data_IF_298254717020
#
_entry.id   IF_298254717020
#
_cell.length_a   1.000
_cell.length_b   1.000
_cell.length_c   1.000
_cell.angle_alpha   90.00
_cell.angle_beta   90.00
_cell.angle_gamma   90.00
#
_symmetry.space_group_name_H-M   'P 1'
#
loop_
_entity.id
_entity.type
_entity.pdbx_description
1 polymer ?
#
# COMPACT_ATOMS: atom_id res chain seq x y z
N UNK A 1 -6.67 -1.38 -12.06
CA UNK A 1 -5.71 -0.42 -11.93
C UNK A 1 -4.70 -0.43 -13.43
N UNK A 2 -4.13 0.08 -13.48
CA UNK A 2 -3.44 0.46 -15.24
C UNK A 2 -2.17 -0.39 -15.08
N UNK A 3 -1.96 -1.10 -16.32
CA UNK A 3 -0.75 -2.39 -16.31
C UNK A 3 0.33 -1.48 -15.76
N UNK A 4 0.73 -0.05 -16.13
CA UNK A 4 1.96 0.60 -15.83
C UNK A 4 2.10 1.14 -14.58
N UNK A 5 1.08 1.09 -13.42
CA UNK A 5 1.06 1.79 -11.88
C UNK A 5 1.08 0.01 -11.81
N UNK A 6 0.82 -0.67 -11.81
CA UNK A 6 1.01 -2.69 -11.51
C UNK A 6 2.78 -2.68 -11.09
N UNK A 7 3.44 -2.82 -13.03
CA UNK A 7 4.71 -2.60 -12.81
C UNK A 7 5.41 -1.70 -12.18
N UNK A 8 4.81 -0.59 -11.95
CA UNK A 8 5.49 0.76 -11.29
C UNK A 8 5.59 0.21 -9.49
N UNK A 9 4.69 -0.75 -9.03
CA UNK A 9 4.44 -0.89 -7.99
C UNK A 9 5.25 -2.05 -7.66
N UNK A 10 5.48 -3.02 -8.58
CA UNK A 10 6.43 -4.11 -8.16
C UNK A 10 7.58 -3.20 -7.80
N UNK A 11 8.17 -2.80 -8.77
CA UNK A 11 9.51 -1.96 -8.72
C UNK A 11 9.77 -0.81 -7.46
N UNK A 12 8.72 -0.41 -7.07
CA UNK A 12 8.80 0.50 -6.03
C UNK A 12 9.13 -0.42 -4.44
N UNK A 13 7.78 -1.37 -4.75
CA UNK A 13 8.44 -2.67 -3.37
C UNK A 13 9.85 -3.25 -3.63
N UNK A 14 10.38 -3.55 -4.86
CA UNK A 14 11.26 -4.10 -4.47
C UNK A 14 12.74 -3.09 -4.06
N UNK A 15 12.45 -1.52 -4.35
CA UNK A 15 12.99 -0.75 -3.47
C UNK A 15 13.16 -0.38 -2.04
N UNK A 16 11.74 -0.59 -1.46
CA UNK A 16 11.73 -0.96 -0.52
C UNK A 16 11.72 -1.85 0.80
N UNK A 17 12.30 -2.94 0.23
CA UNK A 17 12.25 -4.52 0.53
C UNK A 17 11.05 -4.88 0.80
N UNK A 18 9.89 -4.87 0.66
CA UNK A 18 8.17 -5.24 0.79
C UNK A 18 8.64 -6.69 0.14
N UNK A 19 7.98 -7.65 0.83
CA UNK A 19 8.25 -8.62 0.30
C UNK A 19 6.41 -9.63 -0.76
N UNK A 20 5.87 -8.96 -0.48
CA UNK A 20 4.67 -9.48 -1.41
C UNK A 20 3.50 -8.55 -1.72
N UNK A 21 2.86 -8.12 -2.45
CA UNK A 21 1.89 -7.34 -3.06
C UNK A 21 0.54 -8.15 -3.49
N UNK A 22 -0.13 -7.65 -2.58
CA UNK A 22 -1.40 -8.64 -2.85
C UNK A 22 -2.63 -7.15 -3.73
N UNK A 23 -3.14 -7.59 -5.05
CA UNK A 23 -4.35 -6.59 -5.36
C UNK A 23 -5.19 -7.32 -5.20
N UNK A 24 -6.26 -6.62 -4.57
CA UNK A 24 -7.69 -6.97 -4.42
C UNK A 24 -8.53 -6.44 -5.06
N UNK A 25 -9.63 -7.14 -5.05
CA UNK A 25 -11.12 -6.85 -5.66
C UNK A 25 -10.80 -6.73 -7.21
N UNK A 26 -10.96 -6.21 -8.48
CA UNK A 26 -10.77 -6.34 -9.48
C UNK A 26 -9.92 -7.10 -10.02
N UNK A 27 -9.75 -7.61 -11.13
CA UNK A 27 -8.91 -8.57 -11.60
C UNK A 27 -7.63 -7.56 -12.10
N UNK A 28 -6.63 -7.42 -12.15
CA UNK A 28 -5.94 -6.78 -13.07
C UNK A 28 -5.08 -6.69 -13.98
N UNK A 29 -5.17 -6.44 -15.14
CA UNK A 29 -4.39 -6.37 -16.29
C UNK A 29 -3.23 -6.16 -16.23
N UNK A 30 -2.04 -7.50 -16.74
CA UNK A 30 -0.97 -7.52 -17.31
C UNK A 30 -0.45 -7.28 -18.49
N UNK A 31 0.45 -6.39 -19.07
CA UNK A 31 0.65 -6.64 -20.48
C UNK A 31 2.05 -6.60 -20.30
N UNK A 32 2.32 -6.34 -21.85
CA UNK A 32 4.01 -5.61 -21.99
C UNK A 32 4.41 -4.75 -21.28
N UNK A 33 3.50 -3.13 -20.83
CA UNK A 33 3.32 -2.15 -20.32
C UNK A 33 3.89 -2.33 -18.84
N UNK A 34 3.43 -3.61 -18.17
CA UNK A 34 3.32 -3.85 -16.84
C UNK A 34 5.09 -4.01 -16.82
N UNK A 35 5.31 -5.11 -17.62
CA UNK A 35 6.92 -5.67 -17.17
C UNK A 35 7.94 -4.43 -17.75
N UNK A 36 7.36 -3.78 -19.19
CA UNK A 36 8.49 -2.58 -19.47
C UNK A 36 8.88 -1.55 -17.70
N UNK A 37 7.34 -1.19 -17.31
CA UNK A 37 7.32 -0.70 -15.88
C UNK A 37 8.00 -1.07 -14.80
N UNK A 38 8.15 -2.77 -14.70
CA UNK A 38 8.93 -3.29 -13.42
C UNK A 38 10.08 -3.22 -13.52
N UNK A 39 10.42 -3.41 -14.66
CA UNK A 39 11.89 -3.55 -14.89
C UNK A 39 12.50 -5.14 -14.09
N UNK A 40 11.53 -5.96 -14.61
CA UNK A 40 12.39 -7.23 -13.86
C UNK A 40 11.78 -7.58 -12.39
N UNK A 41 11.30 -6.45 -12.10
CA UNK A 41 10.84 -6.93 -10.21
C UNK A 41 10.00 -7.93 -10.13
N UNK A 42 9.41 -8.26 -10.65
CA UNK A 42 8.42 -9.30 -11.07
C UNK A 42 9.45 -10.35 -10.49
N UNK A 43 10.01 -11.02 -10.44
CA UNK A 43 11.00 -11.70 -10.45
C UNK A 43 11.68 -11.95 -9.18
N UNK A 44 11.46 -10.52 -8.42
CA UNK A 44 11.73 -10.77 -7.08
C UNK A 44 10.88 -10.39 -6.43
N UNK A 45 9.92 -9.57 -6.54
CA UNK A 45 8.63 -9.34 -5.11
C UNK A 45 7.54 -10.23 -6.17
N UNK A 46 7.24 -10.86 -4.52
CA UNK A 46 5.83 -11.99 -4.70
C UNK A 46 4.86 -11.07 -5.07
N UNK A 47 3.77 -11.33 -6.17
CA UNK A 47 2.59 -10.81 -5.66
C UNK A 47 1.81 -11.68 -6.20
N UNK A 48 0.27 -11.39 -5.62
CA UNK A 48 -1.12 -12.91 -6.49
C UNK A 48 -2.13 -11.40 -6.35
N UNK A 49 -3.63 -11.90 -7.16
CA UNK A 49 -4.74 -11.20 -7.00
C UNK A 49 -5.82 -12.07 -5.87
N UNK A 50 -6.26 -11.87 -5.51
CA UNK A 50 -7.28 -11.94 -4.31
C UNK A 50 -8.79 -11.48 -4.50
N UNK A 51 -9.56 -11.92 -4.77
CA UNK A 51 -11.13 -11.63 -4.88
C UNK A 51 -11.41 -11.10 -3.38
N UNK A 52 -11.53 -11.91 -2.14
CA UNK A 52 -11.83 -11.35 -0.93
C UNK A 52 -10.85 -10.49 -0.35
N UNK A 53 -10.77 -9.29 -0.37
CA UNK A 53 -9.39 -8.23 0.58
C UNK A 53 -9.42 -8.24 2.10
N UNK A 54 -11.11 -8.43 1.88
CA UNK A 54 -11.26 -8.34 3.49
C UNK A 54 -10.49 -9.67 4.60
N UNK A 55 -10.47 -10.86 3.84
CA UNK A 55 -10.51 -11.95 4.43
C UNK A 55 -8.70 -12.28 4.71
N UNK A 56 -8.49 -11.66 3.19
CA UNK A 56 -7.11 -11.92 3.34
C UNK A 56 -6.71 -10.46 4.34
N UNK A 57 -7.28 -9.53 4.59
CA UNK A 57 -6.52 -8.83 5.77
C UNK A 57 -6.90 -9.37 7.30
N UNK A 58 -8.00 -10.14 7.21
CA UNK A 58 -8.32 -10.39 8.93
C UNK A 58 -7.19 -11.91 9.34
N UNK A 59 -7.13 -12.20 8.27
CA UNK A 59 -5.76 -13.58 8.39
C UNK A 59 -4.34 -13.02 8.81
N UNK A 60 -4.03 -11.82 7.81
CA UNK A 60 -2.90 -10.95 8.46
C UNK A 60 -2.67 -10.56 10.22
N UNK A 61 -4.09 -10.12 9.98
CA UNK A 61 -4.36 -9.41 11.40
C UNK A 61 -4.25 -10.42 12.85
N UNK A 62 -4.65 -11.72 12.21
CA UNK A 62 -4.39 -12.79 13.22
C UNK A 62 -3.41 -13.50 13.47
N UNK A 63 -2.39 -13.22 12.28
CA UNK A 63 -0.60 -13.45 12.54
C UNK A 63 -0.05 -12.95 13.00
N UNK A 64 -0.57 -11.38 13.60
CA UNK A 64 0.27 -10.54 14.65
C UNK A 64 0.42 -9.68 13.63
N UNK A 65 0.06 -9.24 12.58
CA UNK A 65 0.20 -7.73 11.41
C UNK A 65 -0.19 -6.60 12.37
N UNK A 66 0.58 -5.49 12.04
CA UNK A 66 0.07 -4.20 11.60
C UNK A 66 -0.66 -3.90 10.52
N UNK A 67 -2.19 -3.36 10.92
CA UNK A 67 -2.82 -3.03 9.48
C UNK A 67 -2.49 -1.47 9.44
N UNK A 68 -1.98 -0.77 8.83
CA UNK A 68 -2.34 1.07 8.53
C UNK A 68 -2.61 1.13 6.77
N UNK A 69 -3.43 1.63 6.85
CA UNK A 69 -4.29 2.28 6.21
C UNK A 69 -3.88 3.73 5.38
N UNK A 70 -3.78 3.72 4.08
CA UNK A 70 -3.46 5.48 3.62
C UNK A 70 -4.69 6.06 2.92
N UNK A 71 -5.25 6.99 3.40
CA UNK A 71 -6.76 7.33 3.14
C UNK A 71 -6.81 8.59 3.84
N UNK A 72 -6.90 9.56 2.98
CA UNK A 72 -8.11 10.90 3.44
C UNK A 72 -9.07 10.48 4.36
N UNK A 73 -8.94 10.52 5.85
CA UNK A 73 -10.43 10.47 6.46
C UNK A 73 -10.93 11.55 7.53
N UNK A 74 -11.81 11.45 8.08
CA UNK A 74 -12.08 12.89 9.61
C UNK A 74 -11.42 12.28 10.56
N UNK A 75 -10.71 10.96 10.31
CA UNK A 75 -9.92 10.16 11.58
C UNK A 75 -8.47 10.14 11.04
N UNK A 76 -7.93 10.64 10.26
CA UNK A 76 -6.26 10.32 10.04
C UNK A 76 -5.40 11.62 10.03
N UNK A 77 -4.16 10.59 10.32
CA UNK A 77 -3.21 11.62 10.83
C UNK A 77 -2.69 11.57 9.88
N UNK A 78 -1.80 12.71 9.89
CA UNK A 78 -0.51 13.07 9.00
C UNK A 78 0.20 11.78 9.17
N UNK A 79 1.30 11.69 7.92
CA UNK A 79 1.81 10.15 8.08
C UNK A 79 3.24 10.90 8.56
N UNK A 80 3.37 11.63 8.68
CA UNK A 80 4.60 12.18 9.17
C UNK A 80 4.87 11.95 10.88
N UNK A 81 3.53 11.87 11.37
CA UNK A 81 3.45 11.10 12.82
C UNK A 81 3.25 9.89 13.17
N UNK A 82 3.67 9.04 12.36
CA UNK A 82 3.67 7.60 12.16
C UNK A 82 4.76 7.39 13.71
N UNK A 83 4.33 6.57 14.64
CA UNK A 83 4.93 5.62 15.18
C UNK A 83 5.99 4.61 15.10
N UNK A 84 6.79 4.64 15.83
CA UNK A 84 8.37 3.77 15.61
C UNK A 84 7.64 2.94 16.57
N UNK A 85 6.87 1.57 15.92
CA UNK A 85 6.82 0.36 16.76
C UNK A 85 7.66 -0.45 16.04
N UNK A 86 8.80 -0.87 16.99
CA UNK A 86 9.81 -1.76 16.88
C UNK A 86 9.13 -3.22 16.44
N UNK A 87 9.95 -3.69 15.34
CA UNK A 87 9.51 -5.23 15.58
C UNK A 87 8.36 -5.50 14.87
N UNK A 88 7.61 -4.81 14.33
CA UNK A 88 5.77 -5.52 13.36
C UNK A 88 6.29 -5.40 12.33
N UNK A 89 5.64 -6.63 11.47
CA UNK A 89 5.34 -6.95 10.81
C UNK A 89 3.80 -6.22 10.28
N UNK A 90 4.05 -5.40 9.18
CA UNK A 90 3.15 -4.51 8.80
C UNK A 90 2.80 -4.58 7.33
N UNK A 91 1.05 -4.72 7.22
CA UNK A 91 0.64 -4.50 5.99
C UNK A 91 -0.50 -3.19 5.69
N UNK A 92 0.74 -2.66 4.81
CA UNK A 92 0.15 -1.16 3.95
C UNK A 92 -0.99 -1.30 3.04
N UNK A 93 -2.29 -0.74 3.33
CA UNK A 93 -3.49 -0.67 2.52
C UNK A 93 -3.59 0.25 2.13
N UNK A 94 -3.20 0.31 0.60
CA UNK A 94 -3.35 1.77 -0.24
C UNK A 94 -4.80 1.87 -1.11
N UNK A 95 -5.72 2.94 -1.49
CA UNK A 95 -6.84 2.39 -1.80
C UNK A 95 -6.74 2.67 -3.57
N UNK A 96 -7.87 2.19 -4.56
CA UNK A 96 -7.87 2.69 -6.21
C UNK A 96 -8.07 4.18 -6.45
N UNK A 97 -7.70 4.52 -7.45
CA UNK A 97 -7.25 5.99 -7.83
C UNK A 97 -9.06 6.05 -7.77
N UNK A 98 -10.19 5.29 -7.69
CA UNK A 98 -11.41 5.94 -8.21
C UNK A 98 -12.19 5.68 -7.04
N UNK A 99 -11.79 4.39 -6.04
CA UNK A 99 -13.22 4.53 -4.72
C UNK A 99 -12.58 4.75 -3.91
N UNK A 100 -10.78 4.42 -3.69
CA UNK A 100 -10.17 4.96 -2.45
C UNK A 100 -10.39 3.31 -1.63
N UNK A 101 -10.24 3.56 0.20
CA UNK A 101 -10.36 1.96 0.54
C UNK A 101 -11.38 1.96 1.00
N UNK A 102 -12.24 0.60 1.30
CA UNK A 102 -13.67 0.22 1.37
C UNK A 102 -13.88 0.99 3.36
N UNK A 103 -14.84 1.35 3.42
CA UNK A 103 -15.12 1.43 4.86
C UNK A 103 -14.56 0.23 5.80
N UNK A 104 -15.04 -1.72 5.34
CA UNK A 104 -14.79 -2.53 5.50
C UNK A 104 -12.97 -2.58 6.12
N UNK A 105 -12.56 -1.99 5.20
CA UNK A 105 -11.00 -2.26 5.33
C UNK A 105 -10.63 -0.88 5.90
N UNK A 106 -10.73 -0.28 5.87
CA UNK A 106 -11.09 0.74 6.64
C UNK A 106 -11.01 0.46 8.30
N UNK A 107 -12.07 -0.14 8.80
CA UNK A 107 -12.51 -0.76 10.22
C UNK A 107 -11.53 -1.51 10.71
N UNK A 108 -10.76 -2.61 9.30
CA UNK A 108 -9.67 -3.30 9.71
C UNK A 108 -8.85 -2.62 10.73
N UNK A 109 -8.55 -1.44 9.81
CA UNK A 109 -6.81 -0.99 9.93
C UNK A 109 -6.93 -0.75 11.42
N UNK A 110 -5.72 -0.61 12.00
CA UNK A 110 -5.25 -0.28 13.55
C UNK A 110 -5.37 1.39 13.47
N UNK A 111 -4.55 1.49 12.28
CA UNK A 111 -4.00 3.17 11.95
C UNK A 111 -4.39 3.69 10.59
N UNK A 112 -4.84 4.57 10.63
CA UNK A 112 -5.22 5.39 9.23
C UNK A 112 -4.16 6.41 8.92
N UNK A 113 -3.49 6.98 7.99
CA UNK A 113 -2.66 7.98 7.74
C UNK A 113 -3.06 8.94 6.96
N UNK A 114 -3.06 10.11 6.43
CA UNK A 114 -2.79 10.13 4.93
C UNK A 114 -1.29 11.46 5.16
N UNK A 115 -1.32 11.14 3.69
CA UNK A 115 -0.11 12.77 2.98
C UNK A 115 -0.83 13.99 2.64
N UNK A 116 0.30 14.59 3.80
CA UNK A 116 -0.47 16.32 3.51
C UNK A 116 -0.40 16.52 2.09
N UNK A 117 -1.62 17.21 1.46
CA UNK A 117 -1.15 18.07 0.46
C UNK A 117 -1.93 19.18 0.37
N UNK A 118 -0.68 20.32 -0.30
CA UNK A 118 -0.74 22.27 -0.37
C UNK A 118 -1.53 22.27 -1.37
N UNK A 119 -1.79 21.64 -2.52
CA UNK A 119 -2.25 22.05 -3.92
C UNK A 119 -3.67 22.14 -3.82
N UNK A 120 -4.41 22.20 -5.26
CA UNK A 120 -5.64 22.01 -5.05
C UNK A 120 -6.37 20.99 -5.55
N UNK A 121 -5.47 19.95 -6.17
CA UNK A 121 -5.69 18.30 -6.46
C UNK A 121 -6.08 17.98 -5.14
N UNK A 122 -6.87 16.78 -4.84
CA UNK A 122 -7.55 16.43 -3.43
C UNK A 122 -6.73 15.07 -3.16
N UNK A 123 -6.01 14.50 -4.51
CA UNK A 123 -5.46 13.29 -5.35
C UNK A 123 -4.32 12.82 -5.37
N UNK A 124 -3.59 11.96 -5.04
CA UNK A 124 -2.04 11.73 -5.57
C UNK A 124 -2.23 10.19 -6.39
N UNK A 125 -1.28 10.16 -7.66
CA UNK A 125 -1.16 8.99 -8.42
C UNK A 125 -0.76 7.98 -6.95
N UNK A 126 -1.63 6.63 -7.03
CA UNK A 126 -0.88 5.43 -6.01
C UNK A 126 0.02 5.05 -5.94
N UNK A 127 0.70 4.95 -6.99
CA UNK A 127 2.59 4.42 -7.04
C UNK A 127 3.15 5.73 -6.30
N UNK A 128 3.00 6.69 -6.49
CA UNK A 128 3.71 8.11 -5.70
C UNK A 128 3.02 8.07 -4.49
N UNK A 129 1.97 7.87 -3.80
CA UNK A 129 1.29 8.19 -2.38
C UNK A 129 1.98 6.82 -1.55
N UNK A 130 2.28 5.90 -2.45
CA UNK A 130 2.76 4.59 -2.22
C UNK A 130 4.44 4.36 -1.93
N UNK A 131 4.91 5.13 -2.55
CA UNK A 131 6.40 5.74 -2.33
C UNK A 131 6.51 6.22 -1.08
N UNK A 132 5.46 7.83 -1.30
CA UNK A 132 6.01 8.06 0.18
C UNK A 132 5.64 7.58 1.53
N UNK A 133 4.72 6.50 1.16
CA UNK A 133 4.36 6.06 2.57
C UNK A 133 5.47 5.03 3.05
N UNK A 134 5.88 4.01 1.72
CA UNK A 134 7.05 3.43 2.26
C UNK A 134 8.06 4.04 2.63
N UNK A 135 8.74 5.16 2.34
CA UNK A 135 9.51 5.56 2.42
C UNK A 135 9.72 5.76 3.85
N UNK A 136 8.86 6.23 4.30
CA UNK A 136 8.83 6.78 5.96
C UNK A 136 8.37 5.82 6.59
N UNK A 137 7.58 4.71 6.28
CA UNK A 137 7.41 3.45 7.28
C UNK A 137 8.22 2.78 7.37
N UNK A 138 9.17 2.50 6.33
CA UNK A 138 10.63 1.79 6.48
C UNK A 138 11.39 2.45 6.87
N UNK A 139 11.98 3.47 7.03
CA UNK A 139 12.67 4.40 8.04
C UNK A 139 12.43 4.34 9.57
N UNK A 140 11.30 4.69 9.78
CA UNK A 140 10.08 4.69 11.18
C UNK A 140 10.44 2.95 11.65
N UNK A 141 10.74 2.03 11.31
CA UNK A 141 10.88 0.61 11.57
C UNK A 141 12.31 0.61 11.29
N UNK A 142 13.13 1.19 10.64
CA UNK A 142 14.61 1.14 10.75
C UNK A 142 15.77 1.81 11.49
N UNK A 143 14.97 2.71 12.11
CA UNK A 143 15.90 3.78 12.95
C UNK A 143 14.75 3.86 14.53
N UNK A 144 14.47 2.07 14.33
CA UNK A 144 13.63 2.72 15.96
C UNK A 144 14.47 1.85 17.10
#
# INVERSE_FOLDING_TARGET
>A
MRPVNVGSLLRTADAFGVEKIIFGGSPIELNKKTWNASRATEKVVDFKQVENTVCEIKNYKEAGYIVIALEITDESVPLNKLKNDNNQHTVLIVGSERHGITKDLLDLSDEVYHIEMYGQNSSMNVVQATSIALYEITNKLKHA
#
